data_IF_970677849774
#
_entry.id   IF_970677849774
#
_cell.length_a   1.000
_cell.length_b   1.000
_cell.length_c   1.000
_cell.angle_alpha   90.00
_cell.angle_beta   90.00
_cell.angle_gamma   90.00
#
_symmetry.space_group_name_H-M   'P 1'
#
loop_
_entity.id
_entity.type
_entity.pdbx_description
1 polymer ?
#
# COMPACT_ATOMS: atom_id res chain seq x y z
N UNK A 1 49.06 25.82 -23.07
CA UNK A 1 49.18 24.65 -22.37
C UNK A 1 49.55 24.42 -20.69
N UNK A 2 48.66 23.81 -19.96
CA UNK A 2 48.72 23.49 -18.71
C UNK A 2 48.52 22.03 -18.53
N UNK A 3 49.79 21.56 -17.97
CA UNK A 3 48.91 20.12 -17.65
C UNK A 3 48.64 19.60 -16.25
N UNK A 4 47.85 19.41 -16.25
CA UNK A 4 46.67 19.04 -15.09
C UNK A 4 47.65 17.59 -14.85
N UNK A 5 48.24 17.11 -13.69
CA UNK A 5 49.25 15.87 -13.69
C UNK A 5 47.91 15.58 -11.87
N UNK A 6 47.45 13.98 -12.70
CA UNK A 6 46.28 13.42 -12.20
C UNK A 6 47.06 12.29 -10.93
N UNK A 7 47.56 12.53 -10.04
CA UNK A 7 47.99 12.46 -8.91
C UNK A 7 46.79 10.86 -8.43
N UNK A 8 47.65 10.10 -8.40
CA UNK A 8 46.75 8.58 -8.17
C UNK A 8 45.77 8.53 -6.76
N UNK A 9 45.33 7.86 -6.81
CA UNK A 9 44.39 7.85 -5.59
C UNK A 9 45.06 7.40 -4.45
N UNK A 10 44.64 8.07 -3.63
CA UNK A 10 45.67 7.47 -1.88
C UNK A 10 45.11 6.35 -1.86
N UNK A 11 45.99 5.22 -1.37
CA UNK A 11 45.55 3.54 -0.94
C UNK A 11 44.92 3.80 0.66
N UNK A 12 43.47 2.88 0.84
CA UNK A 12 42.85 2.76 2.22
C UNK A 12 44.22 2.47 3.37
N UNK A 13 43.71 2.89 4.32
CA UNK A 13 45.08 3.23 5.36
C UNK A 13 44.16 2.20 6.19
N UNK A 14 43.78 1.19 6.25
CA UNK A 14 43.09 0.00 6.93
C UNK A 14 42.80 -1.10 6.20
N UNK A 15 43.64 -1.97 6.39
CA UNK A 15 43.90 -3.36 6.06
C UNK A 15 42.02 -4.16 5.88
N UNK A 16 42.15 -5.25 5.14
CA UNK A 16 40.93 -6.07 5.08
C UNK A 16 40.22 -6.30 6.07
N UNK A 17 39.01 -6.13 5.97
CA UNK A 17 37.74 -6.64 7.29
C UNK A 17 37.92 -7.68 7.57
N UNK A 18 38.54 -8.58 8.57
CA UNK A 18 38.57 -9.75 8.99
C UNK A 18 37.10 -9.68 9.77
N UNK A 19 36.47 -11.02 9.14
CA UNK A 19 35.33 -11.66 10.18
C UNK A 19 35.57 -11.60 11.48
N UNK A 20 34.23 -11.24 12.42
CA UNK A 20 34.13 -11.28 13.53
C UNK A 20 34.02 -13.16 13.94
N UNK A 21 34.94 -13.51 14.41
CA UNK A 21 34.52 -14.89 15.06
C UNK A 21 34.51 -14.19 16.04
N UNK A 22 33.71 -15.28 16.78
CA UNK A 22 33.60 -15.04 18.25
C UNK A 22 34.45 -15.26 18.90
N UNK A 23 35.13 -14.47 19.37
CA UNK A 23 36.06 -14.42 20.97
C UNK A 23 35.69 -15.52 22.15
N UNK A 24 36.42 -16.77 22.01
CA UNK A 24 36.49 -17.80 23.00
C UNK A 24 38.03 -17.50 24.16
N UNK A 25 36.69 -16.99 25.17
CA UNK A 25 37.64 -16.69 26.49
C UNK A 25 38.65 -17.75 26.98
N UNK A 26 39.57 -17.77 27.23
CA UNK A 26 40.55 -19.00 28.16
C UNK A 26 39.74 -19.61 29.56
N UNK A 27 39.82 -21.07 29.14
CA UNK A 27 39.71 -22.19 30.25
C UNK A 27 39.91 -21.70 31.49
N UNK A 28 39.32 -21.75 32.55
CA UNK A 28 39.49 -21.14 34.08
C UNK A 28 40.04 -22.59 34.90
N UNK A 29 41.08 -23.19 35.20
CA UNK A 29 41.03 -24.27 36.17
C UNK A 29 40.34 -24.71 36.90
N UNK A 30 40.09 -26.39 36.95
CA UNK A 30 38.58 -26.41 38.05
C UNK A 30 38.98 -26.00 39.68
N UNK A 31 38.08 -25.57 40.42
CA UNK A 31 38.37 -25.13 41.68
C UNK A 31 38.26 -26.61 42.62
N UNK A 32 39.09 -27.11 43.75
CA UNK A 32 39.31 -27.74 44.42
C UNK A 32 38.12 -28.24 45.01
N UNK A 33 38.04 -29.23 45.62
CA UNK A 33 36.66 -29.70 46.12
C UNK A 33 36.44 -28.95 47.23
N UNK A 34 35.23 -28.87 47.76
CA UNK A 34 33.98 -28.47 48.57
C UNK A 34 33.27 -29.28 49.35
N UNK A 35 33.61 -29.51 50.84
CA UNK A 35 33.10 -30.86 51.58
C UNK A 35 31.55 -30.88 51.24
N UNK A 36 30.90 -32.44 50.86
CA UNK A 36 29.63 -32.87 50.80
C UNK A 36 29.01 -33.01 52.02
N UNK A 37 28.38 -31.90 52.33
CA UNK A 37 27.56 -32.28 53.45
C UNK A 37 25.69 -32.04 52.57
N UNK A 38 24.89 -32.57 52.53
CA UNK A 38 23.80 -32.91 51.67
C UNK A 38 22.53 -32.85 52.81
N UNK A 39 21.92 -32.29 53.04
CA UNK A 39 21.25 -32.83 54.42
C UNK A 39 19.50 -33.45 53.34
N UNK A 40 18.80 -34.20 54.00
CA UNK A 40 17.56 -34.71 53.71
C UNK A 40 16.66 -34.18 53.02
N UNK A 41 16.74 -33.16 52.14
CA UNK A 41 15.89 -32.41 51.37
C UNK A 41 15.99 -32.04 49.71
N UNK A 42 17.37 -32.30 49.45
CA UNK A 42 17.48 -31.28 48.61
C UNK A 42 17.12 -32.20 47.11
N UNK A 43 15.89 -32.13 46.58
CA UNK A 43 15.63 -33.05 44.77
C UNK A 43 16.11 -32.10 44.03
N UNK A 44 17.19 -32.61 43.54
CA UNK A 44 17.64 -31.54 42.02
C UNK A 44 16.60 -31.11 41.18
N UNK A 45 16.67 -29.81 41.14
CA UNK A 45 15.51 -29.10 39.99
C UNK A 45 16.62 -29.96 38.48
N UNK A 46 15.23 -30.26 37.74
CA UNK A 46 15.00 -31.00 36.67
C UNK A 46 15.83 -29.84 35.59
N UNK A 47 16.51 -30.02 35.12
CA UNK A 47 17.03 -29.22 33.69
C UNK A 47 16.29 -28.69 33.09
N UNK A 48 16.10 -27.59 31.96
CA UNK A 48 15.09 -27.20 31.23
C UNK A 48 15.28 -27.89 30.11
N UNK A 49 14.20 -28.35 29.98
CA UNK A 49 14.53 -28.96 28.59
C UNK A 49 15.06 -28.04 27.18
N UNK A 50 16.00 -28.01 26.45
CA UNK A 50 16.44 -27.00 25.24
C UNK A 50 15.13 -27.13 24.35
N UNK A 51 14.76 -25.67 24.43
CA UNK A 51 13.82 -25.26 23.72
C UNK A 51 14.36 -25.21 22.15
N UNK A 52 13.61 -26.11 21.80
CA UNK A 52 14.02 -26.54 20.31
C UNK A 52 13.29 -24.95 19.31
N UNK A 53 13.93 -24.28 19.14
CA UNK A 53 12.86 -23.19 18.46
C UNK A 53 12.81 -23.57 17.30
N UNK A 54 11.98 -24.32 16.84
CA UNK A 54 11.50 -24.34 15.75
C UNK A 54 11.10 -23.60 15.05
N UNK A 55 11.86 -23.23 13.49
CA UNK A 55 12.28 -22.72 12.25
C UNK A 55 10.43 -21.78 12.62
N UNK A 56 10.36 -20.56 13.01
CA UNK A 56 9.34 -19.68 12.47
C UNK A 56 9.09 -19.69 11.70
N UNK A 57 7.85 -20.17 10.60
CA UNK A 57 8.08 -20.39 9.11
C UNK A 57 8.09 -18.67 8.67
N UNK A 58 9.23 -18.04 8.18
CA UNK A 58 9.05 -16.87 7.55
C UNK A 58 8.09 -16.83 6.29
N UNK A 59 6.81 -16.45 6.39
CA UNK A 59 6.10 -15.89 5.91
C UNK A 59 6.37 -15.61 4.33
N UNK A 60 6.55 -15.94 3.45
CA UNK A 60 6.98 -16.20 1.94
C UNK A 60 6.98 -14.83 1.81
N UNK A 61 7.99 -14.23 0.62
CA UNK A 61 7.99 -13.04 0.39
C UNK A 61 6.94 -12.89 -0.55
N UNK A 62 6.42 -12.00 -0.70
CA UNK A 62 5.00 -11.48 -1.52
C UNK A 62 5.81 -11.26 -3.20
N UNK A 63 5.80 -11.79 -3.97
CA UNK A 63 5.96 -11.02 -5.46
C UNK A 63 5.64 -9.51 -5.70
N UNK A 64 6.63 -8.91 -5.79
CA UNK A 64 6.65 -7.45 -5.98
C UNK A 64 6.26 -6.97 -7.30
N UNK A 65 4.95 -7.04 -8.10
CA UNK A 65 4.65 -6.68 -9.31
C UNK A 65 4.68 -5.20 -9.89
N UNK A 66 4.49 -4.73 -8.80
CA UNK A 66 4.39 -2.81 -9.18
C UNK A 66 6.30 -2.51 -9.32
N UNK A 67 6.56 -1.86 -10.36
CA UNK A 67 8.08 -1.03 -10.22
C UNK A 67 8.36 0.13 -9.06
N UNK A 68 9.35 -0.55 -8.75
CA UNK A 68 9.67 0.65 -7.01
C UNK A 68 9.36 2.27 -7.29
N UNK A 69 9.15 2.84 -9.06
CA UNK A 69 9.43 4.00 -9.04
C UNK A 69 7.88 4.21 -9.15
N UNK A 70 7.28 3.06 -9.78
CA UNK A 70 5.63 3.55 -9.72
C UNK A 70 4.80 3.44 -8.07
N UNK A 71 5.76 2.67 -7.20
CA UNK A 71 4.96 2.10 -5.69
C UNK A 71 5.65 4.02 -4.72
N UNK A 72 7.08 4.56 -5.49
CA UNK A 72 7.24 5.43 -4.80
C UNK A 72 6.47 7.06 -5.47
N UNK A 73 5.53 6.96 -6.57
CA UNK A 73 4.81 7.80 -7.15
C UNK A 73 3.61 8.13 -6.36
N UNK A 74 3.18 6.51 -6.26
CA UNK A 74 1.44 6.46 -5.64
C UNK A 74 1.87 7.42 -3.93
N UNK A 75 2.92 6.66 -2.89
CA UNK A 75 3.44 7.40 -1.99
C UNK A 75 3.70 8.68 -1.84
N UNK A 76 4.15 9.21 -2.54
CA UNK A 76 4.20 10.96 -3.15
C UNK A 76 2.82 11.44 -3.39
N UNK A 77 2.07 10.72 -3.74
CA UNK A 77 0.63 11.83 -4.11
C UNK A 77 0.22 11.59 -2.66
N UNK A 78 -0.04 10.58 -2.06
CA UNK A 78 -0.58 10.95 -0.27
C UNK A 78 -0.06 11.57 -0.05
N UNK A 79 0.98 11.66 0.31
CA UNK A 79 2.62 12.78 1.33
C UNK A 79 1.74 14.30 0.38
N UNK A 80 1.86 14.45 -0.66
CA UNK A 80 1.82 15.85 -1.42
C UNK A 80 0.24 16.44 -1.36
N UNK A 81 -0.77 15.31 -1.74
CA UNK A 81 -2.44 16.06 -1.32
C UNK A 81 -2.55 16.03 -0.59
N UNK A 82 -2.33 16.20 1.09
CA UNK A 82 -2.54 16.48 2.65
C UNK A 82 -1.70 17.20 3.15
N UNK A 83 -2.57 18.28 3.40
CA UNK A 83 -1.09 19.24 4.18
C UNK A 83 -0.59 19.11 5.52
N UNK A 84 -1.38 18.10 6.19
CA UNK A 84 -1.27 18.03 7.45
C UNK A 84 0.02 16.62 7.31
N UNK A 85 0.39 16.02 6.01
CA UNK A 85 1.84 16.05 6.22
C UNK A 85 3.13 16.89 5.93
N UNK A 86 2.73 17.87 6.47
CA UNK A 86 3.93 19.10 6.17
C UNK A 86 4.13 19.16 7.81
N UNK A 87 3.23 18.65 9.22
CA UNK A 87 3.25 18.88 10.11
C UNK A 87 2.96 17.40 10.59
N UNK A 88 3.90 16.74 10.50
CA UNK A 88 3.04 14.99 11.33
C UNK A 88 3.33 14.84 12.41
N UNK A 89 3.94 16.04 14.27
CA UNK A 89 3.86 15.56 14.66
C UNK A 89 2.64 16.40 15.29
N UNK A 90 1.84 17.59 14.65
CA UNK A 90 0.59 17.73 15.15
C UNK A 90 -0.44 16.76 15.04
N UNK A 91 -0.05 15.60 13.94
CA UNK A 91 -1.19 15.07 13.19
C UNK A 91 -1.41 13.53 14.61
N UNK A 92 -0.06 13.66 15.09
CA UNK A 92 -0.18 12.16 16.57
C UNK A 92 -1.18 12.33 17.55
N UNK A 93 -1.56 13.22 17.98
CA UNK A 93 -3.18 13.31 18.80
C UNK A 93 -4.38 12.86 17.78
N UNK A 94 -4.76 13.55 16.39
CA UNK A 94 -5.83 12.93 15.72
C UNK A 94 -5.34 11.50 15.58
N UNK A 95 -4.34 10.84 15.18
CA UNK A 95 -3.77 9.37 14.86
C UNK A 95 -4.08 8.57 15.97
N UNK A 96 -4.20 9.22 17.71
CA UNK A 96 -4.70 8.15 18.28
C UNK A 96 -5.95 8.24 18.49
N UNK A 97 -6.00 9.42 18.48
CA UNK A 97 -7.65 9.50 18.78
C UNK A 97 -8.75 8.37 17.64
N UNK A 98 -8.40 8.40 16.47
CA UNK A 98 -8.77 7.71 15.08
C UNK A 98 -8.68 6.32 15.54
N UNK A 99 -7.23 5.66 16.16
CA UNK A 99 -7.24 4.43 16.49
C UNK A 99 -7.89 4.11 17.12
N UNK A 100 -7.98 4.58 19.15
CA UNK A 100 -8.57 4.43 19.81
C UNK A 100 -10.52 4.24 19.35
N UNK A 101 -10.94 5.36 18.79
CA UNK A 101 -12.32 5.43 18.02
C UNK A 101 -12.23 4.14 17.37
N UNK A 102 -11.42 3.70 15.95
CA UNK A 102 -11.68 2.46 15.37
C UNK A 102 -11.54 1.01 16.59
N UNK A 103 -11.03 1.59 16.98
CA UNK A 103 -10.66 0.18 18.15
C UNK A 103 -12.28 0.12 18.82
N UNK A 104 -12.70 0.73 19.40
CA UNK A 104 -14.15 1.30 20.00
C UNK A 104 -15.06 0.72 18.66
N UNK A 105 -14.89 0.90 17.69
CA UNK A 105 -15.96 0.79 16.61
C UNK A 105 -16.61 1.77 16.35
N UNK A 106 -16.72 3.11 16.89
CA UNK A 106 -17.18 4.53 16.82
C UNK A 106 -16.72 4.59 15.72
N UNK A 107 -17.77 4.58 14.34
CA UNK A 107 -16.56 4.93 13.27
C UNK A 107 -16.95 6.57 13.18
N UNK A 108 -18.32 6.86 13.97
CA UNK A 108 -18.45 8.37 13.76
C UNK A 108 -17.42 9.26 14.13
N UNK A 109 -17.49 9.02 15.21
CA UNK A 109 -16.00 8.99 16.20
C UNK A 109 -14.38 9.45 15.24
N UNK A 110 -14.63 7.67 15.15
CA UNK A 110 -13.16 7.77 14.02
C UNK A 110 -13.63 8.67 12.66
N UNK A 111 -14.43 9.19 12.02
CA UNK A 111 -14.21 9.25 10.60
C UNK A 111 -15.41 10.88 10.84
N UNK A 112 -15.47 11.31 11.47
CA UNK A 112 -16.62 12.32 11.34
C UNK A 112 -16.11 13.49 11.47
N UNK A 113 -14.39 14.14 11.58
CA UNK A 113 -14.02 14.92 10.81
C UNK A 113 -13.28 14.94 9.82
N UNK A 114 -12.75 15.97 8.89
CA UNK A 114 -12.24 16.26 8.08
C UNK A 114 -10.52 15.78 8.17
N UNK A 115 -10.34 16.05 9.49
CA UNK A 115 -8.80 15.91 9.79
C UNK A 115 -8.50 14.69 10.34
N UNK A 116 -9.50 14.24 10.56
CA UNK A 116 -9.05 12.81 11.00
C UNK A 116 -9.44 11.99 10.51
N UNK A 117 -10.38 11.78 9.11
CA UNK A 117 -10.16 10.97 7.47
C UNK A 117 -9.31 11.17 6.79
N UNK A 118 -8.39 12.81 7.08
CA UNK A 118 -6.95 12.81 6.32
C UNK A 118 -5.92 12.18 7.12
N UNK A 119 -5.59 12.09 8.35
CA UNK A 119 -4.44 11.64 9.11
C UNK A 119 -4.98 10.14 8.65
N UNK A 120 -6.12 9.73 8.71
CA UNK A 120 -6.42 8.36 8.63
C UNK A 120 -5.96 7.90 6.97
N UNK A 121 -6.16 8.59 5.98
CA UNK A 121 -5.23 8.32 4.69
C UNK A 121 -4.20 8.49 4.46
N UNK A 122 -3.67 9.51 5.36
CA UNK A 122 -2.10 9.63 5.04
C UNK A 122 -1.64 8.22 5.71
N UNK A 123 -1.85 8.32 7.07
CA UNK A 123 -1.30 7.04 7.93
C UNK A 123 -1.78 5.53 7.34
N UNK A 124 -2.61 5.25 7.42
CA UNK A 124 -2.54 3.93 6.99
C UNK A 124 -3.54 3.50 5.43
N UNK A 125 -3.62 4.45 4.44
CA UNK A 125 -4.20 4.02 3.15
C UNK A 125 -3.08 4.19 1.69
N UNK A 126 -1.45 4.49 2.54
CA UNK A 126 -0.42 3.95 1.42
C UNK A 126 -0.20 2.83 1.20
N UNK A 127 0.06 1.86 2.15
CA UNK A 127 0.56 0.63 2.47
C UNK A 127 -0.93 -0.07 2.13
N UNK A 128 -2.01 0.13 2.38
CA UNK A 128 -3.01 -0.40 1.58
C UNK A 128 -3.11 -0.50 0.30
N UNK A 129 -2.89 0.91 -0.23
CA UNK A 129 -2.63 1.02 -1.33
C UNK A 129 -2.36 0.45 -2.23
N UNK A 130 -0.78 0.12 -2.05
CA UNK A 130 0.34 -0.62 -2.57
C UNK A 130 -0.03 -2.10 -2.43
N UNK A 131 -0.36 -2.57 -1.09
CA UNK A 131 -1.00 -4.02 -0.93
C UNK A 131 -2.06 -4.47 -1.98
N UNK A 132 -2.78 -3.61 -1.90
CA UNK A 132 -4.32 -4.10 -3.08
C UNK A 132 -3.94 -3.80 -4.42
N UNK A 133 -2.70 -2.90 -4.61
CA UNK A 133 -2.51 -2.75 -6.22
C UNK A 133 -1.61 -4.05 -6.74
N UNK A 134 -0.68 -4.51 -5.38
CA UNK A 134 0.15 -5.42 -5.56
C UNK A 134 -0.71 -6.96 -5.81
N UNK A 135 -1.71 -7.01 -5.09
CA UNK A 135 -2.32 -8.40 -5.45
C UNK A 135 -3.16 -8.36 -6.49
N UNK A 136 -3.83 -7.16 -6.98
CA UNK A 136 -4.70 -6.79 -8.15
C UNK A 136 -3.59 -7.30 -9.47
N UNK A 137 -2.77 -6.75 -9.21
CA UNK A 137 -1.42 -6.62 -10.32
C UNK A 137 -1.13 -8.38 -10.43
N UNK A 138 -0.41 -8.83 -9.56
CA UNK A 138 -0.36 -10.62 -9.40
C UNK A 138 -1.56 -11.37 -10.47
N UNK A 139 -3.07 -11.22 -9.36
CA UNK A 139 -4.30 -11.56 -10.24
C UNK A 139 -4.23 -11.61 -11.61
N UNK A 140 -3.71 -9.62 -12.53
CA UNK A 140 -4.24 -9.90 -13.96
C UNK A 140 -3.45 -10.52 -14.32
N UNK A 141 -2.04 -10.69 -14.33
CA UNK A 141 -0.74 -10.98 -14.55
C UNK A 141 -1.25 -12.77 -14.87
N UNK A 142 -1.30 -13.45 -13.93
CA UNK A 142 -2.10 -14.92 -13.94
C UNK A 142 -3.26 -15.16 -15.07
N UNK A 143 -4.32 -14.05 -15.04
CA UNK A 143 -5.60 -14.19 -15.71
C UNK A 143 -5.70 -12.91 -16.53
N UNK A 144 -4.27 -13.02 -17.13
CA UNK A 144 -4.25 -12.21 -18.52
C UNK A 144 -5.46 -12.52 -19.78
N UNK A 145 -6.08 -13.74 -19.71
CA UNK A 145 -7.02 -14.25 -20.54
C UNK A 145 -8.33 -14.18 -20.52
N UNK A 146 -8.52 -13.85 -19.15
CA UNK A 146 -9.70 -13.31 -18.32
C UNK A 146 -10.12 -11.82 -19.37
N UNK A 147 -11.72 -12.01 -19.64
CA UNK A 147 -12.64 -10.90 -20.09
C UNK A 147 -12.09 -9.57 -19.35
N UNK A 148 -12.36 -9.93 -18.23
CA UNK A 148 -12.32 -8.39 -17.53
C UNK A 148 -11.25 -7.66 -17.30
N UNK A 149 -9.85 -8.25 -17.34
CA UNK A 149 -8.35 -8.07 -17.16
C UNK A 149 -8.26 -7.54 -18.61
N UNK A 150 -8.63 -8.30 -20.07
CA UNK A 150 -8.45 -7.58 -21.31
C UNK A 150 -9.41 -6.29 -20.96
N UNK A 151 -10.25 -6.29 -20.19
CA UNK A 151 -11.22 -4.74 -20.78
C UNK A 151 -10.51 -3.98 -19.59
N UNK A 152 -10.15 -4.41 -18.63
CA UNK A 152 -9.05 -3.23 -17.74
C UNK A 152 -7.70 -2.86 -18.38
N UNK A 153 -7.34 -3.73 -19.21
CA UNK A 153 -5.88 -3.15 -20.10
C UNK A 153 -6.28 -2.42 -20.99
N UNK A 154 -7.46 -2.85 -21.86
CA UNK A 154 -7.50 -2.69 -22.88
C UNK A 154 -8.45 -1.62 -23.59
N UNK A 155 -9.53 -1.61 -22.46
CA UNK A 155 -11.30 -0.94 -23.33
C UNK A 155 -11.83 -0.35 -22.08
N UNK A 156 -12.70 0.20 -22.01
CA UNK A 156 -13.60 0.61 -21.19
C UNK A 156 -13.63 -0.98 -19.55
N UNK A 157 -13.77 -0.06 -18.89
CA UNK A 157 -14.20 -1.77 -17.59
C UNK A 157 -15.15 -0.50 -16.39
N UNK A 158 -15.42 -1.10 -15.69
CA UNK A 158 -16.25 -0.73 -14.48
C UNK A 158 -16.22 -1.39 -13.39
N UNK A 159 -16.06 -0.94 -12.59
CA UNK A 159 -15.49 -1.26 -11.20
C UNK A 159 -16.41 -0.60 -9.59
N UNK A 160 -16.78 -1.51 -9.00
CA UNK A 160 -17.62 -1.37 -7.82
C UNK A 160 -16.91 -1.33 -6.46
N UNK A 161 -16.45 -0.87 -5.45
CA UNK A 161 -15.74 -1.44 -4.15
C UNK A 161 -16.33 -0.69 -3.20
N UNK A 162 -15.83 -1.49 -2.18
CA UNK A 162 -16.76 -1.38 -1.00
C UNK A 162 -15.77 -1.30 0.47
N UNK A 163 -15.90 -0.27 0.81
CA UNK A 163 -14.91 0.06 1.88
C UNK A 163 -13.86 1.10 1.40
N UNK A 164 -13.17 2.02 2.28
CA UNK A 164 -12.09 2.30 2.75
C UNK A 164 -11.60 3.63 2.14
N UNK A 165 -12.51 3.75 0.79
CA UNK A 165 -12.44 5.01 -0.56
C UNK A 165 -10.79 5.64 -0.96
N UNK A 166 -9.62 6.10 0.35
CA UNK A 166 -8.50 6.89 0.07
C UNK A 166 -7.28 5.36 -0.81
N UNK A 167 -7.47 4.50 -0.24
CA UNK A 167 -6.62 3.17 -0.67
C UNK A 167 -6.80 2.67 -1.87
N UNK A 168 -8.17 2.39 -2.22
CA UNK A 168 -8.59 1.59 -3.12
C UNK A 168 -8.61 3.01 -4.69
N UNK A 169 -8.96 3.96 -4.76
CA UNK A 169 -8.32 4.91 -5.45
C UNK A 169 -6.65 4.82 -6.00
N UNK A 170 -5.99 5.06 -5.32
CA UNK A 170 -4.71 4.91 -5.42
C UNK A 170 -4.30 3.10 -5.80
N UNK A 171 -4.81 2.43 -5.19
CA UNK A 171 -5.06 0.82 -5.94
C UNK A 171 -5.26 0.96 -7.67
N UNK A 172 -6.30 1.42 -7.80
CA UNK A 172 -6.95 1.26 -9.15
C UNK A 172 -5.53 1.96 -10.10
N UNK A 173 -5.89 3.80 -9.43
CA UNK A 173 -4.50 4.26 -9.66
C UNK A 173 -3.55 3.27 -10.57
N UNK A 174 -2.83 2.73 -9.50
CA UNK A 174 -1.15 2.30 -9.14
C UNK A 174 -1.55 1.06 -10.51
N UNK A 175 -2.78 0.03 -10.43
CA UNK A 175 -2.99 -0.84 -11.42
C UNK A 175 -3.41 -0.56 -12.65
N UNK A 176 -3.90 0.60 -12.97
CA UNK A 176 -3.99 0.93 -14.52
C UNK A 176 -2.97 1.66 -14.87
N UNK A 177 -1.67 2.54 -14.30
CA UNK A 177 -0.44 2.80 -14.35
C UNK A 177 0.50 1.64 -14.82
N UNK A 178 0.10 0.47 -13.99
CA UNK A 178 1.04 -1.08 -14.12
C UNK A 178 0.95 -1.93 -15.31
N UNK A 179 -0.60 -1.74 -15.89
CA UNK A 179 -1.29 -2.31 -16.68
C UNK A 179 -1.30 -1.91 -18.10
N UNK A 180 -1.77 -0.36 -18.07
CA UNK A 180 -0.98 -0.05 -19.76
C UNK A 180 0.11 0.98 -19.86
N UNK A 181 0.45 0.77 -20.73
CA UNK A 181 1.98 0.98 -21.77
C UNK A 181 1.61 2.52 -22.02
N UNK A 182 0.68 3.40 -22.08
CA UNK A 182 0.12 4.59 -22.53
C UNK A 182 0.22 5.41 -20.99
N UNK A 183 0.05 4.90 -20.04
CA UNK A 183 0.20 5.42 -18.52
C UNK A 183 1.39 5.95 -18.46
N UNK A 184 1.70 7.16 -18.68
CA UNK A 184 3.27 7.66 -18.58
C UNK A 184 4.51 7.22 -17.78
N UNK A 185 5.52 7.82 -18.05
CA UNK A 185 7.36 7.38 -17.40
C UNK A 185 7.51 6.15 -17.59
N UNK A 186 7.09 4.99 -18.61
CA UNK A 186 7.69 3.60 -18.98
C UNK A 186 9.22 4.88 -19.95
N UNK A 187 10.02 4.20 -19.88
CA UNK A 187 11.38 4.99 -21.02
C UNK A 187 10.82 4.93 -22.23
N UNK A 188 11.48 5.71 -22.83
CA UNK A 188 11.19 6.62 -24.14
C UNK A 188 11.27 5.26 -25.16
N UNK A 189 12.06 4.25 -24.77
CA UNK A 189 12.47 3.09 -25.60
C UNK A 189 11.01 2.51 -25.80
N UNK A 190 10.08 2.78 -25.06
CA UNK A 190 9.02 1.48 -25.16
C UNK A 190 7.35 2.67 -25.56
N UNK A 191 7.49 3.97 -25.66
CA UNK A 191 6.82 5.03 -26.00
C UNK A 191 6.95 4.90 -27.72
N UNK A 192 7.91 4.44 -28.04
CA UNK A 192 8.01 4.25 -29.27
C UNK A 192 7.79 3.60 -30.31
N UNK A 193 7.80 2.40 -29.43
CA UNK A 193 6.96 0.84 -30.04
C UNK A 193 5.29 0.76 -29.73
N UNK A 194 4.76 1.87 -28.92
CA UNK A 194 3.11 2.46 -29.10
C UNK A 194 3.17 3.48 -29.81
N UNK A 195 3.27 4.26 -30.78
CA UNK A 195 3.06 5.17 -31.48
C UNK A 195 2.25 5.37 -32.61
N UNK A 196 2.06 3.83 -33.16
CA UNK A 196 1.06 3.42 -34.29
C UNK A 196 -0.04 3.19 -34.07
N UNK A 197 -0.69 3.42 -33.12
CA UNK A 197 -2.13 2.81 -32.76
C UNK A 197 -2.93 3.88 -31.93
N UNK A 198 -2.69 5.22 -31.80
CA UNK A 198 -4.04 5.58 -31.11
C UNK A 198 -4.75 7.17 -32.07
N UNK A 199 -5.34 7.16 -32.24
CA UNK A 199 -6.12 8.19 -32.94
C UNK A 199 -6.53 9.00 -31.85
N UNK A 200 -6.44 10.33 -31.57
CA UNK A 200 -7.30 11.33 -31.02
C UNK A 200 -8.65 11.71 -31.36
N UNK A 201 -9.08 11.20 -30.59
CA UNK A 201 -10.73 11.60 -30.10
C UNK A 201 -10.88 11.22 -28.61
N UNK A 202 -11.75 12.07 -27.97
CA UNK A 202 -12.31 12.16 -26.84
C UNK A 202 -13.15 10.59 -26.14
N UNK A 203 -12.00 9.28 -26.09
CA UNK A 203 -12.67 8.60 -25.41
C UNK A 203 -13.29 8.57 -24.06
N UNK A 204 -14.41 7.42 -23.92
CA UNK A 204 -15.29 7.06 -22.39
C UNK A 204 -14.35 7.14 -21.69
N UNK A 205 -14.25 7.24 -20.27
CA UNK A 205 -13.54 6.95 -19.19
C UNK A 205 -12.90 5.69 -19.34
N UNK A 206 -11.92 5.05 -19.55
CA UNK A 206 -11.20 3.43 -19.08
C UNK A 206 -11.21 3.07 -18.34
N UNK A 207 -11.52 3.36 -16.67
CA UNK A 207 -12.55 2.39 -15.61
C UNK A 207 -13.18 4.13 -15.09
N UNK A 208 -14.48 3.27 -15.32
CA UNK A 208 -15.71 3.73 -14.08
C UNK A 208 -15.47 2.94 -12.55
N UNK A 209 -15.10 3.47 -11.82
CA UNK A 209 -14.56 3.22 -10.53
C UNK A 209 -16.05 3.81 -9.74
N UNK A 210 -16.87 2.97 -8.73
CA UNK A 210 -17.81 3.54 -7.93
C UNK A 210 -16.87 2.90 -6.51
N UNK A 211 -17.23 4.01 -5.36
CA UNK A 211 -16.81 3.97 -4.34
C UNK A 211 -17.60 3.61 -3.46
N UNK A 212 -18.29 2.66 -2.40
CA UNK A 212 -19.31 3.25 -1.52
C UNK A 212 -18.60 2.41 0.13
N UNK A 213 -18.79 3.46 1.04
CA UNK A 213 -18.06 3.83 2.45
C UNK A 213 -19.10 4.46 3.30
N UNK A 214 -19.38 4.40 4.50
CA UNK A 214 -20.19 4.86 5.29
C UNK A 214 -19.86 6.19 5.60
N UNK A 215 -18.38 6.31 5.87
CA UNK A 215 -17.99 7.69 6.38
C UNK A 215 -17.79 8.27 4.95
N UNK A 216 -18.02 9.71 5.33
CA UNK A 216 -17.62 11.07 4.08
C UNK A 216 -16.16 10.99 3.61
N UNK A 217 -15.64 10.30 2.79
CA UNK A 217 -14.80 10.28 1.78
C UNK A 217 -14.54 11.37 0.71
N UNK A 218 -15.31 12.00 0.47
CA UNK A 218 -15.63 12.97 -0.84
C UNK A 218 -14.08 13.98 -1.30
N UNK A 219 -13.74 14.52 -0.23
CA UNK A 219 -12.70 15.49 0.30
C UNK A 219 -11.07 14.35 0.12
N UNK A 220 -11.26 13.69 0.70
CA UNK A 220 -10.07 12.83 0.41
C UNK A 220 -9.95 12.03 -1.06
N UNK A 221 -10.90 11.84 -1.60
CA UNK A 221 -10.88 11.20 -3.08
C UNK A 221 -10.62 12.30 -4.01
N UNK A 222 -11.20 13.10 -3.71
CA UNK A 222 -10.92 14.58 -4.44
C UNK A 222 -9.77 15.11 -4.50
N UNK A 223 -8.52 15.23 -3.68
CA UNK A 223 -7.58 15.63 -3.11
C UNK A 223 -6.75 14.42 -3.97
N UNK A 224 -6.74 13.10 -3.57
CA UNK A 224 -5.88 12.26 -4.18
C UNK A 224 -6.25 11.84 -5.66
N UNK A 225 -7.59 12.51 -6.17
CA UNK A 225 -7.62 12.43 -7.90
C UNK A 225 -6.82 13.35 -8.54
N UNK A 226 -7.24 14.29 -8.03
CA UNK A 226 -6.07 16.08 -8.23
C UNK A 226 -4.67 15.44 -8.34
N UNK A 227 -3.93 14.93 -7.08
CA UNK A 227 -2.77 14.74 -7.05
C UNK A 227 -2.82 13.31 -8.09
N UNK A 228 -3.19 12.53 -8.39
CA UNK A 228 -3.13 11.29 -9.21
C UNK A 228 -2.86 12.11 -11.09
N UNK A 229 -3.93 13.21 -11.07
CA UNK A 229 -4.32 13.71 -12.31
C UNK A 229 -2.70 14.96 -12.86
N UNK A 230 -2.39 15.83 -11.83
CA UNK A 230 -1.33 16.55 -11.59
C UNK A 230 0.20 16.12 -11.27
N UNK A 231 0.74 16.54 -12.81
CA UNK A 231 2.29 15.98 -12.71
C UNK A 231 3.18 16.41 -11.12
N UNK A 232 3.64 16.02 -10.68
CA UNK A 232 4.63 16.48 -9.42
C UNK A 232 5.77 17.47 -9.60
N UNK A 233 5.43 18.25 -8.40
CA UNK A 233 6.24 19.76 -8.15
C UNK A 233 7.63 19.35 -8.41
N UNK A 234 8.18 20.33 -9.35
CA UNK A 234 9.64 20.22 -9.44
C UNK A 234 10.32 21.42 -8.79
N UNK A 235 11.51 20.89 -8.16
CA UNK A 235 12.27 21.95 -7.84
C UNK A 235 12.41 22.91 -8.67
N UNK A 236 13.08 24.07 -8.18
CA UNK A 236 13.62 25.64 -9.62
C UNK A 236 14.74 24.94 -9.85
N UNK A 237 15.21 23.47 -9.72
CA UNK A 237 16.39 23.03 -9.98
C UNK A 237 16.47 21.90 -10.88
N UNK A 238 15.34 21.40 -11.02
CA UNK A 238 15.54 20.16 -12.00
C UNK A 238 16.41 19.74 -13.31
N UNK A 239 16.72 19.30 -13.66
CA UNK A 239 17.36 18.72 -14.59
C UNK A 239 16.57 19.11 -16.08
N UNK A 240 16.75 18.81 -17.01
CA UNK A 240 15.83 19.36 -18.10
C UNK A 240 15.36 17.43 -18.19
N UNK A 241 16.30 17.08 -18.38
CA UNK A 241 15.43 15.24 -18.00
C UNK A 241 14.23 15.25 -17.21
N UNK A 242 14.28 15.42 -16.02
CA UNK A 242 13.68 15.79 -15.13
C UNK A 242 12.69 16.27 -15.19
N UNK A 243 12.35 17.27 -16.06
CA UNK A 243 11.27 18.10 -16.61
C UNK A 243 10.35 17.79 -17.63
N UNK A 244 11.26 16.74 -18.69
CA UNK A 244 10.86 15.94 -19.90
C UNK A 244 9.94 14.92 -19.34
N UNK A 245 10.17 13.98 -18.28
CA UNK A 245 9.56 13.31 -17.56
C UNK A 245 8.94 13.39 -16.57
N UNK A 246 8.47 14.97 -16.55
CA UNK A 246 7.53 15.02 -15.31
C UNK A 246 5.94 14.55 -16.04
N UNK A 247 5.63 13.57 -15.79
CA UNK A 247 3.77 13.55 -16.27
C UNK A 247 3.15 13.00 -14.52
N UNK A 248 2.14 13.06 -14.89
CA UNK A 248 1.39 12.74 -13.85
C UNK A 248 1.34 10.96 -13.74
N UNK A 249 0.38 10.66 -12.75
CA UNK A 249 0.10 8.79 -12.17
C UNK A 249 -1.05 8.75 -13.42
N UNK A 250 -2.10 9.57 -14.01
CA UNK A 250 -3.12 8.83 -14.87
C UNK A 250 -3.27 10.55 -15.37
N UNK A 251 -3.67 9.86 -17.05
CA UNK A 251 -4.44 10.81 -17.83
C UNK A 251 -5.53 11.08 -17.36
N UNK A 252 -6.23 12.98 -17.29
CA UNK A 252 -7.36 12.66 -16.69
C UNK A 252 -8.77 11.92 -16.97
N UNK A 253 -8.76 11.31 -18.32
CA UNK A 253 -9.79 10.25 -18.72
C UNK A 253 -9.80 8.85 -18.22
N UNK A 254 -8.95 8.82 -17.43
CA UNK A 254 -8.21 7.37 -17.16
C UNK A 254 -9.24 6.79 -16.31
N UNK A 255 -9.17 7.27 -15.46
CA UNK A 255 -10.24 7.29 -14.07
C UNK A 255 -10.95 8.06 -13.64
N UNK A 256 -12.43 7.70 -13.56
CA UNK A 256 -13.63 8.45 -13.50
C UNK A 256 -14.12 7.64 -12.48
N UNK A 257 -14.19 8.63 -11.22
CA UNK A 257 -14.67 8.48 -10.00
C UNK A 257 -15.71 8.52 -9.49
N UNK A 258 -16.73 7.98 -8.80
CA UNK A 258 -18.22 8.24 -8.45
C UNK A 258 -18.07 7.75 -6.90
N UNK A 259 -18.29 8.60 -6.00
CA UNK A 259 -18.30 7.88 -4.46
C UNK A 259 -19.94 8.63 -3.69
N UNK A 260 -20.55 7.27 -3.25
CA UNK A 260 -21.56 6.77 -2.53
C UNK A 260 -21.35 7.08 -0.86
N UNK A 261 -21.64 8.22 -0.12
CA UNK A 261 -21.63 7.52 0.98
C UNK A 261 -23.09 6.91 1.64
N UNK A 262 -22.68 5.74 1.60
CA UNK A 262 -23.71 4.51 2.42
C UNK A 262 -23.07 3.70 2.56
N UNK A 263 -23.72 2.84 4.40
CA UNK A 263 -23.16 1.61 4.44
C UNK A 263 -23.66 0.51 4.14
N UNK A 264 -22.87 -0.50 3.51
CA UNK A 264 -23.25 -1.38 2.43
C UNK A 264 -24.03 -2.35 3.67
N UNK A 265 -23.64 -2.88 4.62
CA UNK A 265 -24.72 -3.44 5.64
C UNK A 265 -26.61 -3.13 5.43
N UNK A 266 -26.20 -1.76 5.18
CA UNK A 266 -28.08 -2.03 5.22
C UNK A 266 -28.62 -2.01 3.73
N UNK A 267 -27.63 -1.94 3.03
CA UNK A 267 -28.38 -2.47 1.55
C UNK A 267 -29.21 -3.58 1.41
N UNK A 268 -30.35 -3.42 0.93
CA UNK A 268 -31.39 -4.98 0.81
C UNK A 268 -30.56 -5.16 -0.90
N UNK A 269 -31.18 -6.44 -1.04
CA UNK A 269 -30.94 -7.42 -2.10
C UNK A 269 -30.94 -6.49 -3.34
N UNK A 270 -32.10 -5.70 -3.59
CA UNK A 270 -32.60 -5.02 -4.30
C UNK A 270 -31.77 -3.90 -4.74
N UNK A 271 -31.46 -3.02 -4.19
CA UNK A 271 -30.62 -1.99 -4.10
C UNK A 271 -28.99 -2.03 -4.18
N UNK A 272 -28.95 -3.52 -3.59
CA UNK A 272 -27.42 -3.96 -4.36
C UNK A 272 -27.11 -4.50 -5.53
N UNK A 273 -27.96 -5.03 -6.19
CA UNK A 273 -28.55 -5.32 -7.48
C UNK A 273 -28.36 -3.87 -8.67
N UNK A 274 -29.28 -2.80 -7.87
CA UNK A 274 -29.17 -1.71 -9.09
C UNK A 274 -28.21 -1.07 -8.97
N UNK A 275 -26.85 -0.92 -7.49
CA UNK A 275 -25.98 -0.44 -7.99
C UNK A 275 -24.65 -1.44 -8.82
N UNK A 276 -24.80 -2.38 -8.51
CA UNK A 276 -23.85 -2.91 -9.34
C UNK A 276 -24.09 -3.30 -10.40
N UNK A 277 -25.56 -3.36 -11.00
CA UNK A 277 -25.96 -3.29 -12.36
C UNK A 277 -25.86 -4.26 -13.17
N UNK A 278 -26.98 -4.78 -14.45
CA UNK A 278 -26.45 -5.94 -15.51
C UNK A 278 -25.34 -5.92 -16.08
N UNK A 279 -24.54 -5.30 -16.09
CA UNK A 279 -23.47 -5.08 -16.82
C UNK A 279 -22.04 -5.91 -15.77
N UNK A 280 -21.01 -7.21 -16.87
CA UNK A 280 -19.86 -7.34 -16.01
C UNK A 280 -19.15 -6.22 -15.67
N UNK A 281 -18.96 -6.43 -13.84
CA UNK A 281 -18.25 -4.88 -12.97
C UNK A 281 -17.32 -5.80 -12.23
N UNK A 282 -16.20 -5.36 -12.05
CA UNK A 282 -14.99 -5.47 -10.68
C UNK A 282 -15.62 -5.45 -9.87
N UNK A 283 -15.85 -6.46 -8.70
CA UNK A 283 -16.77 -6.05 -7.46
C UNK A 283 -15.17 -6.06 -6.09
N UNK A 284 -14.75 -5.31 -5.90
CA UNK A 284 -13.76 -5.15 -4.58
C UNK A 284 -14.41 -5.33 -3.37
N UNK A 285 -14.19 -6.50 -2.17
CA UNK A 285 -14.74 -6.38 -0.76
C UNK A 285 -13.13 -5.72 -0.10
N UNK A 286 -13.08 -4.36 0.10
CA UNK A 286 -11.45 -4.03 0.97
C UNK A 286 -12.30 -3.77 1.97
N UNK A 287 -13.18 -4.63 2.82
CA UNK A 287 -13.89 -4.67 4.16
C UNK A 287 -13.22 -5.75 5.00
N UNK A 288 -12.97 -4.68 6.27
CA UNK A 288 -12.24 -5.68 7.27
C UNK A 288 -13.36 -7.25 7.87
N UNK A 289 -12.70 -8.52 7.67
CA UNK A 289 -13.38 -10.18 8.23
C UNK A 289 -14.19 -9.40 9.64
N UNK A 290 -13.58 -8.60 10.01
CA UNK A 290 -14.52 -8.72 11.39
C UNK A 290 -15.67 -7.62 11.53
N UNK A 291 -15.97 -6.99 10.22
CA UNK A 291 -17.12 -6.01 10.08
C UNK A 291 -18.14 -7.06 9.41
N UNK A 292 -18.06 -8.37 8.28
CA UNK A 292 -18.70 -8.67 8.07
C UNK A 292 -19.39 -9.84 8.89
N UNK A 293 -18.24 -10.73 9.94
CA UNK A 293 -18.52 -11.39 10.90
C UNK A 293 -19.50 -11.19 11.82
N UNK A 294 -19.46 -9.75 12.35
CA UNK A 294 -20.29 -9.14 13.76
C UNK A 294 -21.37 -8.87 12.95
N UNK A 295 -21.82 -8.16 12.09
CA UNK A 295 -22.68 -7.75 11.02
C UNK A 295 -23.83 -9.00 11.20
N UNK A 296 -23.19 -10.16 10.23
CA UNK A 296 -23.52 -11.51 10.32
C UNK A 296 -24.10 -11.88 11.79
N UNK A 297 -23.21 -12.10 12.17
CA UNK A 297 -23.86 -12.57 13.84
C UNK A 297 -25.19 -11.68 14.46
N UNK A 298 -24.92 -10.51 14.52
CA UNK A 298 -26.35 -9.51 15.03
C UNK A 298 -27.75 -9.42 14.06
N UNK A 299 -27.11 -9.91 12.99
CA UNK A 299 -28.72 -10.03 12.17
C UNK A 299 -29.06 -11.43 12.24
N UNK A 300 -28.39 -12.55 12.13
CA UNK A 300 -28.43 -13.79 12.64
C UNK A 300 -29.23 -13.92 14.18
N UNK A 301 -28.42 -13.33 15.19
CA UNK A 301 -29.23 -13.69 16.34
C UNK A 301 -30.89 -12.52 16.72
N UNK A 302 -30.81 -11.50 15.74
CA UNK A 302 -32.15 -10.26 15.24
C UNK A 302 -32.79 -11.26 14.74
N UNK A 303 -32.96 -12.71 14.14
CA UNK A 303 -33.75 -13.69 13.85
C UNK A 303 -34.84 -14.56 14.39
N UNK A 304 -34.21 -15.09 15.74
CA UNK A 304 -34.23 -16.05 17.02
C UNK A 304 -35.27 -14.53 18.12
#
# INVERSE_FOLDING_TARGET
MGQYDRKAQSQRKHGPILSSGASKAPARPPPIAKPEWRGNGYMKKAKPKPHLDAPKDQPTPQDQCLPVELQQLVLNIFKDSFAASEDFEALIPVLKEVNEKVLERDWEGAFGGEEKREGYALRWSPSRALAFANVMAEFCEEKVEDDWVQRLSNSSAKAICFGGGAAEIMAFAGLLRHLRSDAAGRPQSALDAAKEEFSTEASAPILDLTLIDSADWSSVISKLQTGATTPPTLSKYASASARASNTALLSPPTLNINFTQHDIFTLTTTQLRQLIGDKPILVTLFLTLSSLYKTSISITLALF
#
